data_IF_001410387658
#
_entry.id   IF_001410387658
#
_cell.length_a   1.000
_cell.length_b   1.000
_cell.length_c   1.000
_cell.angle_alpha   90.00
_cell.angle_beta   90.00
_cell.angle_gamma   90.00
#
_symmetry.space_group_name_H-M   'P 1'
#
loop_
_entity.id
_entity.type
_entity.pdbx_description
1 polymer ?
#
# COMPACT_ATOMS: atom_id res chain seq x y z
N UNK A 1 8.68 -27.90 -18.57
CA UNK A 1 6.90 -28.23 -18.40
C UNK A 1 6.39 -28.95 -17.08
N UNK A 2 7.93 -29.85 -15.93
CA UNK A 2 6.95 -29.88 -14.69
C UNK A 2 7.16 -29.29 -13.45
N UNK A 3 7.41 -27.99 -13.88
CA UNK A 3 7.64 -26.93 -12.56
C UNK A 3 6.60 -26.44 -12.49
N UNK A 4 5.65 -25.51 -13.36
CA UNK A 4 4.40 -24.45 -13.14
C UNK A 4 3.30 -25.52 -12.80
N UNK A 5 3.08 -26.72 -12.67
CA UNK A 5 2.17 -27.55 -11.60
C UNK A 5 2.48 -27.23 -9.86
N UNK A 6 3.70 -27.20 -9.42
CA UNK A 6 3.89 -27.00 -8.00
C UNK A 6 3.68 -25.97 -7.03
N UNK A 7 4.04 -25.22 -7.98
CA UNK A 7 3.69 -23.53 -7.81
C UNK A 7 1.83 -23.30 -7.19
N UNK A 8 1.20 -23.58 -8.44
CA UNK A 8 0.00 -23.99 -8.73
C UNK A 8 -0.76 -24.77 -7.61
N UNK A 9 0.07 -25.69 -7.43
CA UNK A 9 -0.91 -26.79 -6.19
C UNK A 9 -0.45 -26.10 -4.98
N UNK A 10 0.60 -25.51 -4.66
CA UNK A 10 1.09 -25.01 -3.15
C UNK A 10 -0.40 -23.78 -2.85
N UNK A 11 -0.50 -23.14 -4.07
CA UNK A 11 -1.19 -21.79 -4.42
C UNK A 11 -2.85 -21.84 -4.26
N UNK A 12 -3.01 -23.20 -4.73
CA UNK A 12 -4.56 -24.08 -4.80
C UNK A 12 -4.91 -24.67 -3.49
N UNK A 13 -3.76 -25.24 -2.71
CA UNK A 13 -4.10 -25.56 -1.48
C UNK A 13 -4.00 -24.46 -0.30
N UNK A 14 -4.19 -23.36 -0.31
CA UNK A 14 -4.29 -21.95 0.63
C UNK A 14 -5.84 -21.28 -0.10
N UNK A 15 -6.07 -21.46 -1.07
CA UNK A 15 -7.92 -20.78 -1.61
C UNK A 15 -8.49 -21.08 -0.39
N UNK A 16 -9.62 -20.48 -0.21
CA UNK A 16 -10.40 -20.65 0.80
C UNK A 16 -11.88 -21.57 0.72
N UNK A 17 -11.07 -23.12 0.82
CA UNK A 17 -12.09 -24.10 0.93
C UNK A 17 -13.03 -23.75 1.98
N UNK A 18 -14.01 -23.87 1.92
CA UNK A 18 -15.46 -23.48 2.52
C UNK A 18 -15.52 -23.87 3.67
N UNK A 19 -15.12 -23.05 4.76
CA UNK A 19 -15.09 -23.06 6.06
C UNK A 19 -16.45 -22.98 6.52
N UNK A 20 -17.09 -23.70 7.19
CA UNK A 20 -18.79 -23.88 8.24
C UNK A 20 -18.32 -23.14 9.02
N UNK A 21 -19.32 -22.45 9.63
CA UNK A 21 -19.83 -21.22 10.24
C UNK A 21 -19.98 -21.24 11.60
N UNK A 22 -19.65 -22.68 12.59
CA UNK A 22 -19.53 -22.92 13.71
C UNK A 22 -18.45 -23.37 14.37
N UNK A 23 -18.04 -22.34 14.53
CA UNK A 23 -16.99 -22.83 15.85
C UNK A 23 -16.14 -21.65 16.54
N UNK A 24 -17.34 -20.98 17.12
CA UNK A 24 -16.70 -20.19 18.21
C UNK A 24 -16.40 -20.54 19.61
N UNK A 25 -15.45 -20.71 19.83
CA UNK A 25 -14.32 -21.29 21.09
C UNK A 25 -13.63 -20.11 22.12
N UNK A 26 -14.05 -19.19 22.39
CA UNK A 26 -13.59 -18.23 23.35
C UNK A 26 -12.71 -19.34 24.85
N UNK A 27 -11.41 -19.26 24.67
CA UNK A 27 -11.08 -19.11 26.00
C UNK A 27 -10.01 -18.00 26.79
N UNK A 28 -10.06 -16.89 27.51
CA UNK A 28 -9.47 -16.22 28.31
C UNK A 28 -8.32 -16.91 29.15
N UNK A 29 -7.25 -15.94 28.84
CA UNK A 29 -6.21 -16.11 30.06
C UNK A 29 -5.90 -14.84 30.22
N UNK A 30 -5.98 -14.62 31.99
CA UNK A 30 -5.44 -13.69 32.93
C UNK A 30 -4.36 -13.98 32.90
N UNK A 31 -3.38 -12.85 33.20
CA UNK A 31 -2.42 -12.77 34.81
C UNK A 31 -1.18 -11.99 33.96
N UNK A 32 -0.68 -10.95 34.65
CA UNK A 32 0.38 -10.81 35.43
C UNK A 32 1.35 -9.29 35.13
N UNK A 33 0.47 -8.36 35.56
CA UNK A 33 1.38 -7.27 35.68
C UNK A 33 2.91 -7.54 37.01
N UNK A 34 4.06 -6.69 36.33
CA UNK A 34 4.68 -6.25 38.07
C UNK A 34 5.15 -4.86 37.52
N UNK A 35 4.81 -4.34 38.91
CA UNK A 35 5.41 -2.79 39.11
C UNK A 35 6.69 -2.71 39.64
N UNK A 36 7.01 -0.95 39.06
CA UNK A 36 8.32 -0.63 39.56
C UNK A 36 9.04 0.08 38.17
N UNK A 37 9.93 1.65 38.18
CA UNK A 37 9.61 2.31 40.11
C UNK A 37 9.79 3.34 39.24
N UNK A 38 9.77 5.12 39.86
CA UNK A 38 9.27 6.23 39.24
C UNK A 38 11.29 7.01 39.30
N UNK A 39 11.04 7.36 38.34
CA UNK A 39 11.70 8.79 38.19
C UNK A 39 11.56 9.68 37.31
N UNK A 40 11.21 11.19 37.62
CA UNK A 40 10.98 12.27 36.67
C UNK A 40 12.24 12.96 36.71
N UNK A 41 12.25 13.82 35.71
CA UNK A 41 12.71 15.00 35.79
C UNK A 41 11.69 16.01 35.15
N UNK A 42 12.12 17.29 35.86
CA UNK A 42 11.17 18.50 35.27
C UNK A 42 11.80 19.36 34.50
N UNK A 43 10.56 19.96 33.68
CA UNK A 43 11.32 20.80 32.42
C UNK A 43 12.21 21.87 32.55
N UNK A 44 13.26 22.22 31.90
CA UNK A 44 13.95 23.20 31.56
C UNK A 44 13.33 24.50 30.40
N UNK A 45 12.86 25.82 30.71
CA UNK A 45 12.48 27.00 29.83
C UNK A 45 13.41 27.60 28.90
N UNK A 46 12.95 27.63 27.71
CA UNK A 46 13.84 29.17 26.58
C UNK A 46 14.12 28.71 25.54
N UNK A 47 14.02 29.68 24.66
CA UNK A 47 14.57 29.77 23.40
C UNK A 47 13.37 30.38 22.27
N UNK A 48 12.57 30.83 22.22
CA UNK A 48 12.07 32.27 20.88
C UNK A 48 13.23 32.02 19.71
N UNK A 49 12.18 31.83 18.50
CA UNK A 49 13.06 31.42 17.67
C UNK A 49 11.90 32.20 16.11
N UNK A 50 12.13 33.52 15.94
CA UNK A 50 11.06 34.55 15.08
C UNK A 50 11.36 33.88 13.45
N UNK A 51 10.16 34.00 12.33
CA UNK A 51 10.08 33.50 11.30
C UNK A 51 11.23 34.70 10.33
N UNK A 52 11.90 33.66 9.98
CA UNK A 52 12.47 34.22 8.32
C UNK A 52 12.48 34.21 7.42
N UNK A 53 12.70 34.97 6.17
CA UNK A 53 11.92 34.92 5.02
C UNK A 53 12.17 33.83 4.04
N UNK A 54 11.33 33.50 3.30
CA UNK A 54 11.29 33.39 1.50
C UNK A 54 12.48 33.28 0.99
N UNK A 55 13.22 32.44 0.56
CA UNK A 55 13.79 32.32 -0.46
C UNK A 55 13.64 31.39 -1.68
N UNK A 56 13.11 31.89 -2.61
CA UNK A 56 13.30 31.23 -3.78
C UNK A 56 14.64 30.83 -4.42
N UNK A 57 14.74 29.52 -4.49
CA UNK A 57 15.71 29.18 -5.14
C UNK A 57 15.22 28.35 -6.70
N UNK A 58 15.84 29.11 -8.06
CA UNK A 58 15.81 28.51 -9.05
C UNK A 58 16.49 27.20 -9.20
N UNK A 59 16.09 26.21 -10.41
CA UNK A 59 16.54 25.32 -10.80
C UNK A 59 17.64 25.09 -11.25
N UNK A 60 19.22 24.62 -11.52
CA UNK A 60 19.91 25.00 -12.13
C UNK A 60 19.89 23.65 -12.99
N UNK A 61 20.54 23.48 -14.56
CA UNK A 61 20.79 22.50 -15.11
C UNK A 61 21.62 21.57 -14.91
N UNK A 62 21.36 20.01 -15.14
CA UNK A 62 23.20 19.34 -15.34
C UNK A 62 23.70 18.91 -14.20
N UNK A 63 22.88 17.40 -14.34
CA UNK A 63 24.02 16.59 -13.63
C UNK A 63 23.15 14.97 -14.37
N UNK A 64 23.32 14.29 -15.20
CA UNK A 64 22.48 12.69 -15.50
C UNK A 64 21.88 12.13 -14.80
N UNK A 65 20.56 12.52 -14.97
CA UNK A 65 19.71 11.39 -14.38
C UNK A 65 19.23 9.98 -15.50
N UNK A 66 20.40 8.60 -14.63
CA UNK A 66 19.80 7.58 -15.24
C UNK A 66 18.57 7.51 -14.33
N UNK A 67 17.29 8.13 -14.92
CA UNK A 67 15.81 7.37 -14.90
C UNK A 67 16.21 5.95 -14.75
N UNK A 68 15.64 4.77 -13.26
CA UNK A 68 15.33 3.51 -14.03
C UNK A 68 14.49 3.74 -14.81
N UNK A 69 14.81 3.39 -16.02
CA UNK A 69 13.74 3.62 -17.35
C UNK A 69 12.92 2.35 -17.10
N UNK A 70 11.40 2.72 -16.96
CA UNK A 70 10.66 1.90 -17.05
C UNK A 70 10.56 1.75 -18.65
N UNK A 71 10.26 0.71 -19.48
CA UNK A 71 10.59 0.79 -21.02
C UNK A 71 9.23 1.22 -21.33
N UNK A 72 9.22 2.10 -22.52
CA UNK A 72 8.44 2.60 -23.23
C UNK A 72 9.04 3.13 -24.28
N UNK A 73 7.94 1.27 -25.58
CA UNK A 73 6.35 1.28 -24.78
C UNK A 73 6.91 -0.57 -23.81
N UNK A 74 5.74 -0.30 -22.26
CA UNK A 74 6.09 -1.17 -21.69
C UNK A 74 6.24 -2.81 -22.51
N UNK A 75 7.14 -3.67 -21.53
CA UNK A 75 7.65 -4.61 -22.12
C UNK A 75 6.65 -6.21 -22.89
N UNK A 76 6.88 -6.71 -23.57
CA UNK A 76 6.18 -7.43 -24.09
C UNK A 76 5.79 -8.67 -22.97
N UNK A 77 4.47 -9.77 -23.36
CA UNK A 77 4.60 -11.02 -22.32
C UNK A 77 5.92 -11.68 -21.75
N UNK A 78 6.32 -11.98 -21.16
CA UNK A 78 7.52 -12.78 -20.97
C UNK A 78 8.53 -11.87 -21.29
N UNK A 79 8.39 -11.15 -20.80
CA UNK A 79 9.80 -9.84 -20.22
C UNK A 79 9.52 -8.91 -19.45
N UNK A 80 11.27 -8.65 -19.13
CA UNK A 80 10.95 -7.56 -17.79
C UNK A 80 11.85 -6.20 -18.09
N UNK A 81 11.48 -5.05 -18.00
CA UNK A 81 12.23 -3.79 -18.17
C UNK A 81 13.57 -4.24 -17.30
N UNK A 82 14.47 -3.78 -18.11
CA UNK A 82 15.93 -3.64 -17.62
C UNK A 82 16.43 -2.83 -18.31
N UNK A 83 17.07 -1.26 -17.50
CA UNK A 83 18.27 -0.12 -17.81
C UNK A 83 17.16 0.49 -19.18
N UNK A 84 15.50 0.59 -19.16
CA UNK A 84 15.21 0.85 -20.48
C UNK A 84 14.79 -0.19 -21.65
N UNK A 85 14.89 -1.85 -21.15
CA UNK A 85 15.11 -2.64 -22.38
C UNK A 85 14.71 -3.75 -22.10
N UNK A 86 13.57 -4.45 -22.73
CA UNK A 86 13.18 -5.67 -22.53
C UNK A 86 14.36 -6.67 -23.24
N UNK A 87 13.76 -7.71 -21.20
CA UNK A 87 14.68 -8.70 -21.63
C UNK A 87 13.94 -10.04 -21.20
N UNK A 88 14.17 -11.21 -21.71
CA UNK A 88 13.14 -12.36 -21.79
C UNK A 88 13.73 -13.40 -20.70
N UNK A 89 14.74 -12.90 -19.97
CA UNK A 89 15.21 -13.47 -18.54
C UNK A 89 15.24 -13.21 -17.02
N UNK A 90 15.10 -13.55 -16.43
CA UNK A 90 14.89 -12.74 -14.69
C UNK A 90 16.03 -13.17 -14.20
N UNK A 91 15.95 -14.57 -13.81
CA UNK A 91 16.61 -14.63 -12.75
C UNK A 91 18.70 -16.01 -13.18
N UNK A 92 18.45 -16.19 -14.57
CA UNK A 92 19.03 -16.70 -14.73
C UNK A 92 19.48 -18.67 -14.31
N UNK A 93 18.22 -18.99 -13.94
CA UNK A 93 17.38 -20.08 -13.74
C UNK A 93 16.11 -20.30 -14.74
N UNK A 94 16.21 -20.87 -15.69
CA UNK A 94 14.58 -21.59 -16.82
C UNK A 94 14.34 -21.73 -15.66
N UNK A 95 13.85 -22.44 -14.84
CA UNK A 95 12.40 -23.31 -13.82
C UNK A 95 12.23 -22.06 -13.12
N UNK A 96 12.39 -21.02 -12.97
CA UNK A 96 12.04 -19.59 -12.38
C UNK A 96 11.43 -18.78 -13.40
N UNK A 97 12.34 -18.63 -14.19
CA UNK A 97 11.98 -17.57 -15.24
C UNK A 97 10.64 -18.13 -16.15
N UNK A 98 10.80 -19.62 -16.49
CA UNK A 98 9.47 -20.43 -16.88
C UNK A 98 8.29 -20.04 -16.09
N UNK A 99 8.39 -19.70 -14.80
CA UNK A 99 7.04 -19.73 -13.84
C UNK A 99 6.61 -17.88 -14.14
N UNK A 100 8.01 -17.36 -13.74
CA UNK A 100 7.52 -15.98 -13.67
C UNK A 100 7.58 -15.25 -15.14
N UNK A 101 8.23 -15.48 -16.18
CA UNK A 101 8.08 -15.02 -17.34
C UNK A 101 7.10 -15.68 -18.26
N UNK A 102 6.16 -17.28 -18.17
CA UNK A 102 5.87 -17.72 -18.81
C UNK A 102 4.20 -16.97 -19.33
N UNK A 103 3.48 -17.51 -19.45
CA UNK A 103 1.95 -17.33 -19.96
C UNK A 103 1.15 -16.57 -18.58
N UNK A 104 1.02 -15.35 -18.33
CA UNK A 104 0.36 -15.11 -17.35
C UNK A 104 -0.81 -14.65 -16.95
N UNK A 105 -2.02 -15.68 -17.87
CA UNK A 105 -2.99 -15.91 -18.03
C UNK A 105 -3.87 -16.48 -16.87
N UNK A 106 -2.61 -17.95 -16.81
CA UNK A 106 -3.55 -18.92 -15.42
C UNK A 106 -3.07 -17.88 -13.91
N UNK A 107 -2.39 -17.23 -13.91
CA UNK A 107 -2.16 -16.47 -12.71
C UNK A 107 -3.03 -15.23 -12.38
N UNK A 108 -3.24 -14.65 -13.60
CA UNK A 108 -4.11 -13.67 -13.42
C UNK A 108 -5.50 -14.20 -12.95
N UNK A 109 -5.90 -15.55 -13.77
CA UNK A 109 -7.56 -16.36 -13.99
C UNK A 109 -7.87 -16.89 -12.85
N UNK A 110 -6.06 -17.39 -12.22
CA UNK A 110 -6.92 -18.54 -10.90
C UNK A 110 -6.10 -18.52 -9.51
N UNK A 111 -4.96 -17.43 -9.44
CA UNK A 111 -4.76 -16.88 -8.67
C UNK A 111 -4.46 -15.15 -8.19
N UNK A 112 -4.34 -14.52 -8.87
CA UNK A 112 -4.64 -13.21 -8.37
C UNK A 112 -5.96 -12.82 -8.91
N UNK A 113 -7.08 -13.77 -8.12
CA UNK A 113 -8.49 -13.70 -7.99
C UNK A 113 -9.19 -12.67 -6.40
N UNK A 114 -9.77 -11.83 -6.98
CA UNK A 114 -10.73 -10.94 -5.96
C UNK A 114 -12.26 -11.31 -5.97
N UNK A 115 -12.81 -11.70 -4.48
CA UNK A 115 -14.62 -11.65 -4.40
C UNK A 115 -15.27 -10.37 -4.92
N UNK A 116 -16.22 -10.06 -5.88
CA UNK A 116 -16.83 -9.45 -6.02
C UNK A 116 -17.82 -8.98 -4.62
N UNK A 117 -18.94 -7.96 -4.94
CA UNK A 117 -19.80 -7.65 -3.51
C UNK A 117 -20.99 -8.94 -4.10
N UNK A 118 -20.92 -9.38 -5.38
CA UNK A 118 -21.90 -10.63 -5.50
C UNK A 118 -21.71 -11.96 -5.32
N UNK A 119 -20.03 -12.66 -4.91
CA UNK A 119 -19.83 -13.21 -4.44
C UNK A 119 -19.12 -14.02 -4.72
N UNK A 120 -18.93 -13.78 -5.84
CA UNK A 120 -18.16 -14.37 -7.40
C UNK A 120 -16.78 -14.24 -7.55
N UNK A 121 -15.71 -14.55 -8.37
CA UNK A 121 -14.46 -14.33 -8.25
C UNK A 121 -14.06 -14.14 -9.35
N UNK A 122 -13.39 -13.00 -9.51
CA UNK A 122 -12.60 -12.48 -10.90
C UNK A 122 -11.67 -12.09 -10.59
N UNK A 123 -10.48 -12.13 -12.01
CA UNK A 123 -9.33 -11.29 -12.25
C UNK A 123 -9.35 -9.91 -11.60
N UNK A 124 -8.20 -9.86 -10.67
CA UNK A 124 -8.15 -8.72 -9.86
C UNK A 124 -7.83 -7.54 -10.62
N UNK A 125 -8.29 -6.73 -10.74
CA UNK A 125 -8.12 -5.69 -11.57
C UNK A 125 -6.87 -4.60 -11.34
N UNK A 126 -6.57 -4.77 -9.96
CA UNK A 126 -5.26 -4.03 -9.57
C UNK A 126 -4.14 -4.95 -9.83
N UNK A 127 -3.91 -6.31 -9.68
CA UNK A 127 -3.11 -6.99 -9.28
C UNK A 127 -2.41 -7.94 -10.40
N UNK A 128 -1.43 -7.94 -11.29
CA UNK A 128 -1.53 -8.36 -12.34
C UNK A 128 0.00 -8.87 -12.31
N UNK A 129 0.08 -10.27 -12.97
CA UNK A 129 1.19 -11.18 -12.66
C UNK A 129 2.46 -10.91 -13.34
N UNK A 130 2.15 -9.86 -14.81
CA UNK A 130 3.20 -9.07 -15.05
C UNK A 130 3.98 -7.90 -14.76
N UNK A 131 3.06 -7.72 -13.49
CA UNK A 131 3.84 -6.14 -12.94
C UNK A 131 4.55 -7.21 -11.61
N UNK A 132 4.11 -8.00 -11.14
CA UNK A 132 4.63 -9.52 -9.82
C UNK A 132 5.88 -9.60 -10.32
N UNK A 133 6.25 -10.29 -11.33
CA UNK A 133 7.35 -10.63 -12.46
C UNK A 133 8.26 -9.35 -12.78
N UNK A 134 7.66 -8.18 -13.30
CA UNK A 134 8.75 -7.22 -13.09
C UNK A 134 8.81 -6.45 -11.15
N UNK A 135 8.10 -6.85 -10.46
CA UNK A 135 8.97 -6.66 -8.82
C UNK A 135 9.57 -7.36 -8.21
N UNK A 136 9.74 -9.03 -8.97
CA UNK A 136 10.75 -9.62 -8.55
C UNK A 136 12.17 -9.62 -9.05
N UNK A 137 12.16 -9.09 -10.63
CA UNK A 137 12.97 -8.83 -11.15
C UNK A 137 13.91 -7.79 -10.50
N UNK A 138 13.60 -6.86 -10.00
CA UNK A 138 13.98 -5.51 -9.75
C UNK A 138 14.12 -5.94 -7.99
N UNK A 139 14.00 -5.94 -7.21
CA UNK A 139 13.98 -6.71 -5.95
C UNK A 139 15.19 -7.86 -5.79
N UNK A 140 15.08 -8.63 -6.89
CA UNK A 140 16.07 -9.61 -6.97
C UNK A 140 17.84 -9.44 -7.41
N UNK A 141 17.79 -8.00 -8.25
CA UNK A 141 18.70 -8.07 -9.27
C UNK A 141 19.39 -6.44 -8.41
N UNK A 142 18.28 -5.82 -8.23
CA UNK A 142 18.95 -3.95 -7.90
C UNK A 142 18.57 -4.30 -6.70
N UNK A 143 17.91 -4.93 -5.67
CA UNK A 143 17.45 -5.11 -4.68
C UNK A 143 16.93 -3.21 -3.37
N UNK A 144 17.41 -3.47 -2.32
CA UNK A 144 17.71 -2.20 -1.46
C UNK A 144 18.80 -2.10 -0.84
N UNK A 145 19.43 -1.34 -0.72
CA UNK A 145 20.90 -0.97 -0.19
C UNK A 145 21.35 -2.75 -0.78
N UNK A 146 21.87 -3.17 0.32
CA UNK A 146 22.47 -4.66 0.16
C UNK A 146 21.55 -5.90 0.03
N UNK A 147 20.35 -5.74 0.67
CA UNK A 147 18.97 -6.68 0.85
C UNK A 147 19.00 -6.82 -0.82
N UNK A 148 18.99 -8.08 -0.94
CA UNK A 148 18.29 -8.81 -2.45
C UNK A 148 17.28 -9.53 -2.24
N UNK A 149 16.44 -9.86 -2.98
CA UNK A 149 14.84 -10.53 -2.67
C UNK A 149 15.59 -12.48 -3.53
N UNK A 150 15.51 -13.08 -1.75
CA UNK A 150 16.26 -14.39 -2.10
C UNK A 150 15.18 -15.47 -2.68
N UNK A 151 15.85 -15.89 -3.99
CA UNK A 151 15.36 -16.88 -4.80
C UNK A 151 16.47 -18.13 -4.72
N UNK A 152 16.50 -18.52 -3.59
CA UNK A 152 17.14 -19.62 -3.26
C UNK A 152 18.83 -19.21 -3.22
N UNK A 153 19.71 -20.86 -3.10
CA UNK A 153 20.92 -20.96 -2.51
C UNK A 153 21.89 -20.65 -4.27
N UNK A 154 22.90 -20.06 -4.16
CA UNK A 154 23.78 -20.07 -5.49
C UNK A 154 24.43 -21.28 -5.97
N UNK A 155 24.48 -21.79 -4.80
CA UNK A 155 25.44 -23.15 -5.25
C UNK A 155 24.41 -24.26 -4.94
N UNK A 156 23.40 -24.34 -5.11
CA UNK A 156 22.31 -25.12 -4.94
C UNK A 156 21.89 -25.26 -6.62
N UNK A 157 21.67 -26.79 -6.92
CA UNK A 157 21.40 -26.92 -8.44
C UNK A 157 20.08 -26.18 -8.74
N UNK A 158 19.98 -25.62 -10.06
CA UNK A 158 18.82 -24.99 -10.57
C UNK A 158 17.46 -25.66 -10.12
N UNK A 159 17.35 -27.25 -10.18
CA UNK A 159 16.22 -27.36 -9.74
C UNK A 159 15.94 -26.98 -8.20
N UNK A 160 16.79 -27.26 -7.61
CA UNK A 160 16.71 -26.70 -5.86
C UNK A 160 16.46 -25.53 -5.80
N UNK A 161 17.32 -24.80 -6.21
CA UNK A 161 17.21 -23.30 -6.38
C UNK A 161 15.44 -22.78 -7.02
N UNK A 162 14.86 -23.25 -8.13
CA UNK A 162 13.40 -23.32 -8.47
C UNK A 162 12.69 -23.16 -7.45
N UNK A 163 12.63 -24.65 -6.50
CA UNK A 163 12.11 -25.06 -5.14
C UNK A 163 11.90 -23.91 -4.60
N UNK A 164 12.98 -23.69 -4.15
CA UNK A 164 13.35 -22.39 -2.60
C UNK A 164 12.71 -21.06 -3.17
N UNK A 165 12.92 -20.90 -4.32
CA UNK A 165 12.43 -19.40 -4.80
C UNK A 165 10.62 -20.07 -4.80
N UNK A 166 10.11 -20.61 -5.73
CA UNK A 166 8.68 -20.85 -5.68
C UNK A 166 8.25 -21.31 -4.32
N UNK A 167 8.94 -21.65 -3.69
CA UNK A 167 8.39 -21.81 -1.96
C UNK A 167 8.05 -20.27 -1.31
N UNK A 168 9.18 -19.84 -1.52
CA UNK A 168 9.08 -18.24 -1.10
C UNK A 168 8.19 -16.94 -1.78
N UNK A 169 8.12 -16.72 -3.04
CA UNK A 169 7.41 -16.30 -3.87
C UNK A 169 5.62 -16.85 -3.14
N UNK A 170 5.85 -18.60 -3.28
CA UNK A 170 4.01 -18.79 -2.99
C UNK A 170 3.82 -18.08 -1.63
N UNK A 171 5.01 -18.29 -0.70
CA UNK A 171 4.85 -17.33 0.54
C UNK A 171 4.09 -15.89 0.81
N UNK A 172 4.83 -15.58 -0.11
CA UNK A 172 4.45 -14.08 -0.24
C UNK A 172 3.11 -13.45 -0.74
N UNK A 173 2.74 -14.83 -1.54
CA UNK A 173 1.57 -14.19 -2.80
C UNK A 173 0.28 -14.74 -1.50
N UNK A 174 0.47 -15.81 -0.61
CA UNK A 174 -0.23 -16.15 0.20
C UNK A 174 -0.91 -15.16 0.94
N UNK A 175 0.49 -14.49 1.96
CA UNK A 175 -0.01 -13.12 2.42
C UNK A 175 -0.50 -11.95 1.65
N UNK A 176 0.20 -12.09 0.47
CA UNK A 176 -0.91 -11.19 -0.45
C UNK A 176 -2.20 -10.97 -0.30
N UNK A 177 -2.42 -12.12 -0.88
CA UNK A 177 -3.74 -12.86 -1.28
C UNK A 177 -5.04 -12.36 0.06
N UNK A 178 -3.96 -12.39 1.41
CA UNK A 178 -4.68 -12.07 2.34
C UNK A 178 -5.58 -10.56 2.54
N UNK A 179 -4.35 -9.84 2.50
CA UNK A 179 -4.23 -8.65 3.34
C UNK A 179 -4.73 -8.23 1.81
N UNK A 180 -4.83 -8.12 0.38
CA UNK A 180 -4.94 -7.06 -0.66
C UNK A 180 -5.75 -7.34 -1.90
N UNK A 181 -5.28 -8.89 -2.48
CA UNK A 181 -5.88 -9.38 -3.70
C UNK A 181 -7.28 -9.66 -3.65
N UNK A 182 -7.47 -10.39 -2.93
CA UNK A 182 -8.77 -10.80 -2.52
C UNK A 182 -9.96 -10.10 -2.22
N UNK A 183 -9.55 -8.81 -2.02
CA UNK A 183 -10.29 -7.35 -1.77
C UNK A 183 -10.16 -6.39 -2.90
N UNK A 184 -9.87 -7.06 -4.32
CA UNK A 184 -9.30 -5.68 -5.38
C UNK A 184 -9.33 -4.48 -4.90
N UNK A 185 -7.64 -4.21 -4.00
CA UNK A 185 -8.08 -3.07 -2.97
C UNK A 185 -6.39 -2.75 -2.91
N UNK A 186 -5.68 -1.65 -3.46
CA UNK A 186 -4.41 -1.39 -3.02
C UNK A 186 -4.26 -0.93 -1.64
N UNK A 187 -5.23 0.35 -1.46
CA UNK A 187 -5.18 1.19 -0.02
C UNK A 187 -5.61 0.11 0.93
N UNK A 188 -5.46 0.67 2.15
CA UNK A 188 -6.30 -0.07 3.05
C UNK A 188 -7.93 0.31 3.13
N UNK A 189 -9.11 -0.91 3.25
CA UNK A 189 -9.99 -0.45 3.84
C UNK A 189 -10.43 0.21 5.04
N UNK A 190 -11.34 1.40 5.00
CA UNK A 190 -11.90 1.38 6.67
C UNK A 190 -12.96 -0.02 7.07
N UNK A 191 -11.59 -0.59 8.00
CA UNK A 191 -12.34 -1.62 8.75
C UNK A 191 -13.36 -1.94 9.71
N UNK A 192 -12.95 -0.83 10.71
CA UNK A 192 -13.73 -0.66 12.00
C UNK A 192 -14.41 -0.39 11.92
N UNK A 193 -15.40 -1.27 12.28
CA UNK A 193 -17.05 -0.85 12.44
C UNK A 193 -17.55 -1.02 14.04
N UNK A 194 -16.20 -1.09 14.99
CA UNK A 194 -16.15 -1.07 15.96
C UNK A 194 -16.57 0.61 16.90
N UNK A 195 -16.19 1.58 16.17
CA UNK A 195 -15.98 3.25 16.15
C UNK A 195 -16.87 3.40 14.74
N UNK A 196 -18.59 2.45 14.44
CA UNK A 196 -19.01 2.96 13.62
C UNK A 196 -18.25 3.60 12.26
N UNK A 197 -17.11 2.91 11.90
CA UNK A 197 -16.30 3.55 10.38
C UNK A 197 -15.86 4.98 10.89
N UNK A 198 -15.38 5.63 11.58
CA UNK A 198 -14.80 7.10 12.03
C UNK A 198 -14.10 7.64 10.50
N UNK A 199 -14.27 8.39 10.62
CA UNK A 199 -13.66 8.96 9.71
C UNK A 199 -12.32 9.47 9.70
N UNK A 200 -11.43 9.27 11.16
CA UNK A 200 -10.48 9.29 11.42
C UNK A 200 -9.41 8.18 11.54
N UNK A 201 -10.29 7.05 10.90
CA UNK A 201 -9.91 5.42 10.79
C UNK A 201 -8.48 5.89 9.71
N UNK A 202 -8.66 7.09 8.74
CA UNK A 202 -7.46 7.06 8.08
C UNK A 202 -5.93 6.87 9.42
N UNK A 203 -6.10 7.16 10.04
CA UNK A 203 -4.43 8.08 11.08
C UNK A 203 -4.33 6.55 12.23
N UNK A 204 -5.55 5.34 11.63
CA UNK A 204 -5.54 4.99 12.29
C UNK A 204 -7.00 3.31 12.71
N UNK A 205 -6.61 2.30 12.82
CA UNK A 205 -7.85 1.43 12.66
C UNK A 205 -7.88 0.36 13.89
N UNK A 206 -8.68 -0.21 14.85
CA UNK A 206 -8.46 -1.16 15.48
C UNK A 206 -7.29 -0.55 16.64
N UNK A 207 -7.48 0.32 17.03
CA UNK A 207 -6.44 0.64 18.50
C UNK A 207 -5.17 1.43 18.34
N UNK A 208 -4.83 1.19 16.71
CA UNK A 208 -3.78 1.59 16.05
C UNK A 208 -3.49 3.32 16.26
N UNK A 209 -2.37 3.88 15.91
CA UNK A 209 -2.32 5.42 15.48
C UNK A 209 -0.73 5.52 14.42
N UNK A 210 -1.00 5.22 12.90
CA UNK A 210 -0.28 5.06 12.15
C UNK A 210 0.74 6.36 12.00
N UNK A 211 0.66 7.71 12.71
CA UNK A 211 1.36 8.89 12.83
C UNK A 211 1.90 8.37 13.96
N UNK A 212 2.05 7.39 14.37
CA UNK A 212 3.01 7.41 15.44
C UNK A 212 3.83 6.24 15.72
N UNK A 213 3.55 5.66 14.36
CA UNK A 213 4.99 4.43 13.77
C UNK A 213 6.38 5.48 13.52
N UNK A 214 6.61 5.48 14.54
CA UNK A 214 7.99 6.67 14.28
C UNK A 214 9.16 6.03 14.51
N UNK A 215 10.51 6.27 13.73
CA UNK A 215 11.79 5.59 13.66
C UNK A 215 13.11 6.70 13.17
N UNK A 216 13.93 6.81 13.16
CA UNK A 216 14.54 7.39 12.74
C UNK A 216 14.62 7.82 11.31
N UNK A 217 14.19 7.00 10.53
CA UNK A 217 13.81 7.12 8.95
C UNK A 217 12.65 7.67 8.84
N UNK A 218 11.87 7.93 9.34
CA UNK A 218 10.26 8.42 9.69
C UNK A 218 10.30 9.66 8.77
N UNK A 219 9.11 9.60 7.78
CA UNK A 219 8.74 10.65 7.23
C UNK A 219 7.99 11.87 8.00
N UNK A 220 8.92 13.19 7.63
CA UNK A 220 8.53 14.02 8.18
C UNK A 220 6.86 14.25 8.74
N UNK A 221 5.98 14.88 9.83
CA UNK A 221 4.82 14.85 9.51
C UNK A 221 4.51 16.04 8.66
N UNK A 222 3.47 16.03 8.21
CA UNK A 222 2.85 16.54 7.16
C UNK A 222 1.30 17.35 7.15
N UNK A 223 0.92 17.98 8.18
CA UNK A 223 -0.51 18.90 8.93
C UNK A 223 -1.19 19.64 7.59
N UNK A 224 -0.02 19.47 6.53
CA UNK A 224 -0.71 20.45 5.05
C UNK A 224 -1.24 19.72 4.02
N UNK A 225 -0.69 18.09 4.45
CA UNK A 225 -1.17 17.07 3.35
C UNK A 225 -2.27 16.72 3.35
N UNK A 226 -2.65 16.29 1.94
CA UNK A 226 -4.45 16.08 1.17
C UNK A 226 -4.33 15.37 0.33
N UNK A 227 -4.80 14.47 0.62
CA UNK A 227 -5.10 12.94 -0.31
C UNK A 227 -6.12 12.05 -0.11
N UNK A 228 -6.81 11.48 -1.53
CA UNK A 228 -7.94 9.98 -1.33
C UNK A 228 -7.11 9.33 -1.55
N UNK A 229 -7.58 8.00 -0.73
CA UNK A 229 -7.26 6.60 -1.62
C UNK A 229 -7.86 6.41 -3.17
N UNK A 230 -6.95 5.70 -3.68
CA UNK A 230 -7.54 5.45 -5.27
C UNK A 230 -8.14 4.13 -5.05
N UNK A 231 -8.39 3.27 -4.43
CA UNK A 231 -9.10 1.97 -3.89
C UNK A 231 -9.70 1.76 -2.22
N UNK A 232 -10.79 0.95 -2.69
CA UNK A 232 -11.52 1.26 -1.20
C UNK A 232 -12.10 -0.34 -1.38
N UNK A 233 -13.08 -0.43 -0.42
CA UNK A 233 -14.12 -1.71 0.21
C UNK A 233 -14.99 -1.87 -1.11
N UNK A 234 -15.64 -2.76 -2.21
CA UNK A 234 -16.84 -2.90 -2.81
C UNK A 234 -17.94 -3.06 -2.22
N UNK A 235 -17.97 -4.08 -0.82
CA UNK A 235 -19.53 -4.25 -0.26
C UNK A 235 -20.68 -3.13 -0.27
N UNK A 236 -21.60 -3.81 -0.40
CA UNK A 236 -22.76 -3.05 -0.06
C UNK A 236 -22.53 -2.17 1.30
N UNK A 237 -22.77 -0.83 0.68
CA UNK A 237 -22.81 0.47 2.22
C UNK A 237 -21.18 0.31 2.13
N UNK A 238 -20.22 0.01 1.59
CA UNK A 238 -18.76 0.13 2.12
C UNK A 238 -18.13 1.74 2.22
N UNK A 239 -17.44 1.34 3.44
CA UNK A 239 -16.88 2.93 3.67
C UNK A 239 -16.42 3.35 1.91
N UNK A 240 -16.29 5.49 2.18
CA UNK A 240 -15.52 5.45 0.87
C UNK A 240 -14.20 5.27 1.33
N UNK A 241 -13.41 6.05 0.27
CA UNK A 241 -11.84 5.82 0.01
C UNK A 241 -11.82 6.61 1.64
N UNK A 242 -10.34 6.24 2.29
CA UNK A 242 -9.85 6.69 3.17
C UNK A 242 -8.62 8.25 2.26
N UNK A 243 -8.97 9.09 3.36
CA UNK A 243 -8.51 10.59 2.59
C UNK A 243 -7.96 11.01 4.23
N UNK A 244 -6.72 12.35 3.94
CA UNK A 244 -6.37 12.72 5.01
C UNK A 244 -6.55 14.23 4.55
N UNK A 245 -6.86 15.20 4.94
CA UNK A 245 -6.95 16.95 4.83
C UNK A 245 -6.56 17.61 5.84
N UNK A 246 -6.26 19.09 5.43
CA UNK A 246 -5.92 20.12 7.03
C UNK A 246 -7.31 20.16 7.40
N UNK A 247 -7.07 20.43 8.93
CA UNK A 247 -8.51 20.42 9.59
C UNK A 247 -8.82 22.14 8.77
N UNK A 248 -8.11 22.71 8.90
CA UNK A 248 -8.20 24.55 8.45
C UNK A 248 -8.82 24.20 7.28
N UNK A 249 -8.77 23.35 6.33
CA UNK A 249 -9.74 22.79 5.11
C UNK A 249 -11.13 22.18 5.54
N UNK A 250 -11.00 21.19 6.38
CA UNK A 250 -12.30 20.22 6.28
C UNK A 250 -13.28 21.20 7.57
N UNK A 251 -12.71 22.15 8.08
CA UNK A 251 -12.99 23.71 9.22
C UNK A 251 -14.28 24.59 8.29
N UNK A 252 -13.14 24.94 6.95
CA UNK A 252 -13.76 26.15 5.75
C UNK A 252 -14.62 25.24 5.05
N UNK A 253 -15.00 23.99 5.13
CA UNK A 253 -15.96 23.82 4.45
C UNK A 253 -16.88 23.08 5.58
N UNK A 254 -17.38 23.54 6.76
CA UNK A 254 -17.96 23.12 7.48
C UNK A 254 -17.97 21.94 7.49
N UNK A 255 -17.22 20.93 7.28
CA UNK A 255 -16.96 18.97 7.95
C UNK A 255 -16.28 19.05 9.22
N UNK A 256 -16.46 20.16 9.96
CA UNK A 256 -15.73 19.35 11.54
C UNK A 256 -16.67 20.39 12.58
N UNK A 257 -16.87 19.53 13.73
CA UNK A 257 -17.65 19.97 14.05
C UNK A 257 -16.54 19.99 15.93
N UNK A 258 -16.72 20.93 16.87
CA UNK A 258 -15.29 20.91 17.80
C UNK A 258 -14.14 20.22 17.64
N UNK A 259 -13.37 20.47 16.15
CA UNK A 259 -12.14 19.73 15.68
C UNK A 259 -11.89 18.91 15.82
N UNK A 260 -13.37 18.10 15.39
CA UNK A 260 -13.61 16.31 15.15
C UNK A 260 -14.39 16.16 14.06
N UNK A 261 -13.97 15.22 13.39
CA UNK A 261 -14.94 15.12 11.54
C UNK A 261 -16.06 14.33 12.46
N UNK A 262 -16.10 12.91 12.02
CA UNK A 262 -17.39 12.25 12.12
C UNK A 262 -17.24 10.78 11.54
N UNK A 263 -18.04 10.36 10.92
CA UNK A 263 -18.28 8.82 10.70
C UNK A 263 -18.77 8.21 9.03
N UNK A 264 -18.80 7.23 8.74
CA UNK A 264 -19.32 6.48 7.39
C UNK A 264 -20.31 6.19 7.88
N UNK A 265 -21.81 6.83 7.80
CA UNK A 265 -22.82 5.92 7.85
C UNK A 265 -23.58 5.15 6.95
N UNK A 266 -22.95 3.52 6.76
CA UNK A 266 -22.41 2.59 5.98
C UNK A 266 -24.69 2.28 5.50
N UNK A 267 -25.09 2.78 6.26
CA UNK A 267 -26.97 2.05 6.51
C UNK A 267 -27.92 3.32 5.40
N UNK A 268 -27.09 4.73 5.08
CA UNK A 268 -28.07 5.46 4.06
C UNK A 268 -28.02 4.83 2.74
N UNK A 269 -28.98 4.92 2.61
CA UNK A 269 -29.26 4.33 1.63
C UNK A 269 -29.60 4.91 -0.14
N UNK A 270 -28.55 4.79 -0.60
CA UNK A 270 -29.02 5.85 -2.07
C UNK A 270 -29.82 5.83 -3.31
N UNK A 271 -30.58 5.56 -3.04
CA UNK A 271 -32.16 5.10 -4.31
C UNK A 271 -31.88 6.46 -4.97
N UNK A 272 -32.04 7.03 -5.57
CA UNK A 272 -31.92 6.17 -7.36
C UNK A 272 -30.85 5.35 -7.88
N UNK A 273 -29.94 5.28 -6.50
CA UNK A 273 -28.46 4.74 -7.29
C UNK A 273 -27.84 5.61 -8.11
N UNK A 274 -27.42 7.08 -7.98
CA UNK A 274 -26.96 7.86 -9.28
C UNK A 274 -25.39 7.38 -9.51
N UNK A 275 -24.64 6.99 -8.79
CA UNK A 275 -23.15 6.57 -8.44
C UNK A 275 -23.33 4.95 -9.75
N UNK A 276 -24.54 4.05 -9.51
CA UNK A 276 -24.76 3.25 -10.54
C UNK A 276 -25.25 3.30 -12.23
N UNK A 277 -25.31 4.68 -12.32
CA UNK A 277 -25.94 4.89 -13.23
C UNK A 277 -25.15 4.75 -14.85
N UNK A 278 -25.26 4.51 -15.98
CA UNK A 278 -24.39 4.36 -17.03
C UNK A 278 -23.93 5.59 -17.39
N UNK A 279 -22.39 5.46 -17.79
CA UNK A 279 -21.60 6.99 -17.80
C UNK A 279 -21.38 7.44 -16.51
N UNK A 280 -21.91 7.08 -15.13
CA UNK A 280 -20.85 8.08 -13.90
C UNK A 280 -19.61 7.55 -14.07
N UNK A 281 -18.90 8.29 -13.69
CA UNK A 281 -17.81 8.48 -13.35
C UNK A 281 -17.18 9.09 -11.53
N UNK A 282 -16.70 8.40 -11.41
CA UNK A 282 -16.01 9.31 -9.62
C UNK A 282 -15.34 11.12 -10.21
N UNK A 283 -15.81 11.62 -9.45
CA UNK A 283 -15.23 12.77 -9.65
C UNK A 283 -13.64 12.94 -9.09
N UNK A 284 -13.03 13.84 -9.53
CA UNK A 284 -11.67 13.95 -9.13
C UNK A 284 -10.95 14.57 -8.22
N UNK A 285 -12.35 15.41 -7.53
CA UNK A 285 -12.50 15.74 -6.31
C UNK A 285 -12.18 14.91 -5.12
N UNK A 286 -11.46 15.41 -4.10
CA UNK A 286 -11.17 14.58 -2.84
C UNK A 286 -12.70 14.35 -2.59
N UNK A 287 -12.05 12.64 -1.72
CA UNK A 287 -13.50 11.90 -1.55
C UNK A 287 -14.30 13.01 -0.52
N UNK A 288 -14.00 13.57 0.05
CA UNK A 288 -14.64 14.47 0.96
C UNK A 288 -15.83 15.64 0.79
N UNK A 289 -15.13 16.19 -0.54
CA UNK A 289 -16.05 16.88 -1.54
C UNK A 289 -17.07 16.49 -2.45
N UNK A 290 -16.62 15.15 -2.51
CA UNK A 290 -17.72 14.33 -3.36
C UNK A 290 -19.16 14.90 -2.97
N UNK A 291 -20.06 14.65 -3.81
CA UNK A 291 -21.82 14.78 -3.34
C UNK A 291 -21.91 13.43 -3.00
N UNK A 292 -23.15 13.41 -1.87
CA UNK A 292 -23.93 12.39 -1.34
C UNK A 292 -23.99 11.33 -2.39
N UNK A 293 -24.01 10.25 -2.04
CA UNK A 293 -24.21 8.97 -2.92
C UNK A 293 -23.66 8.72 -4.29
N UNK A 294 -22.72 9.84 -4.10
CA UNK A 294 -21.67 10.33 -5.73
C UNK A 294 -20.20 9.91 -5.15
N UNK A 295 -19.82 9.59 -4.17
CA UNK A 295 -18.37 9.36 -3.93
C UNK A 295 -17.72 8.56 -4.52
N UNK A 296 -17.96 7.42 -4.88
CA UNK A 296 -17.39 6.14 -5.33
C UNK A 296 -17.99 5.56 -6.91
N UNK A 297 -17.78 5.08 -8.11
CA UNK A 297 -18.80 4.30 -9.13
C UNK A 297 -18.98 3.22 -8.45
N UNK A 298 -20.02 2.94 -8.99
CA UNK A 298 -21.02 1.78 -8.22
C UNK A 298 -21.51 1.88 -6.88
N UNK A 299 -21.40 3.19 -6.00
CA UNK A 299 -22.21 3.18 -4.88
C UNK A 299 -23.54 3.28 -4.32
N UNK A 300 -23.97 2.20 -3.64
CA UNK A 300 -25.39 2.37 -3.12
C UNK A 300 -25.95 2.60 -2.12
N UNK A 301 -25.53 2.43 -1.13
CA UNK A 301 -25.52 2.83 0.22
C UNK A 301 -24.32 3.83 1.16
N UNK A 302 -24.13 4.27 2.30
CA UNK A 302 -23.01 5.10 2.85
C UNK A 302 -23.17 6.41 2.44
N UNK A 303 -22.98 7.23 3.52
CA UNK A 303 -22.00 8.75 3.50
C UNK A 303 -21.47 9.04 4.24
N UNK A 304 -20.81 10.28 4.11
CA UNK A 304 -20.06 10.60 5.11
C UNK A 304 -21.15 11.46 6.00
N UNK A 305 -20.91 11.77 7.63
CA UNK A 305 -21.89 11.92 8.67
C UNK A 305 -20.83 12.82 9.08
N UNK A 306 -20.82 14.08 9.12
CA UNK A 306 -19.77 14.96 10.13
C UNK A 306 -20.63 15.58 11.31
N UNK A 307 -20.73 14.31 12.32
CA UNK A 307 -21.42 14.74 13.20
C UNK A 307 -20.42 14.57 14.84
N UNK A 308 -19.33 14.86 14.68
CA UNK A 308 -18.17 14.59 15.43
C UNK A 308 -18.16 13.47 15.80
N UNK A 309 -18.45 12.78 15.92
CA UNK A 309 -17.86 11.29 16.54
C UNK A 309 -16.51 10.93 15.95
N UNK A 310 -16.08 10.98 14.93
CA UNK A 310 -14.70 10.49 14.41
C UNK A 310 -13.33 11.69 15.19
N UNK A 311 -12.32 11.60 15.09
CA UNK A 311 -11.10 12.37 15.12
C UNK A 311 -10.82 13.25 13.88
N UNK A 312 -9.87 13.90 14.35
CA UNK A 312 -8.90 14.65 13.07
C UNK A 312 -8.66 13.92 11.89
N UNK A 313 -8.62 14.03 11.00
CA UNK A 313 -7.37 13.51 9.29
C UNK A 313 -6.23 14.34 8.91
N UNK A 314 -5.89 15.43 9.82
CA UNK A 314 -4.61 15.81 9.84
C UNK A 314 -3.82 15.40 9.88
N UNK A 315 -2.64 15.29 9.26
CA UNK A 315 -1.35 14.31 9.19
C UNK A 315 -1.83 12.92 9.31
N UNK A 316 -2.41 12.50 8.56
CA UNK A 316 -3.11 10.67 8.71
C UNK A 316 -2.84 10.27 7.53
N UNK A 317 -2.05 10.75 6.37
CA UNK A 317 -2.00 9.82 5.05
C UNK A 317 -1.21 9.26 5.04
N UNK A 318 -1.42 8.08 6.01
CA UNK A 318 -0.33 7.65 6.48
C UNK A 318 -0.94 5.73 6.51
N UNK A 319 -2.01 5.18 5.98
CA UNK A 319 -2.54 4.01 5.46
C UNK A 319 -2.10 2.99 4.68
N UNK A 320 -2.19 2.18 5.44
CA UNK A 320 -2.03 0.63 4.30
C UNK A 320 -1.75 0.74 3.16
N UNK A 321 -1.03 0.61 1.91
CA UNK A 321 -0.79 0.49 0.29
C UNK A 321 0.21 -0.30 0.01
N UNK A 322 -0.26 -0.79 -1.11
CA UNK A 322 0.14 -2.07 -1.44
C UNK A 322 0.11 -3.23 -1.41
N UNK A 323 0.75 -4.25 -1.49
CA UNK A 323 0.50 -5.62 -1.59
C UNK A 323 -0.17 -6.42 -0.06
N UNK A 324 0.87 -5.60 0.48
CA UNK A 324 1.24 -6.17 2.08
C UNK A 324 0.87 -4.58 3.06
N UNK A 325 -0.24 -3.63 2.69
CA UNK A 325 0.10 -2.89 3.29
C UNK A 325 1.33 -2.31 4.16
N UNK A 326 2.17 -1.59 3.52
CA UNK A 326 3.01 -0.63 4.01
C UNK A 326 2.39 0.80 4.99
N UNK A 327 2.07 0.39 5.89
CA UNK A 327 1.70 1.70 7.15
C UNK A 327 2.34 2.71 7.93
N UNK A 328 2.11 3.46 7.97
CA UNK A 328 2.66 4.46 9.12
C UNK A 328 3.96 5.35 8.37
N UNK A 329 4.82 6.05 8.91
CA UNK A 329 5.44 7.30 8.95
C UNK A 329 7.26 6.52 8.98
N UNK A 330 7.03 5.73 9.85
CA UNK A 330 8.45 4.41 9.28
C UNK A 330 8.76 3.99 8.29
N UNK A 331 7.55 3.18 7.75
CA UNK A 331 7.86 2.29 6.96
C UNK A 331 8.07 3.56 5.61
N UNK A 332 6.57 4.19 5.22
CA UNK A 332 6.82 5.15 3.92
C UNK A 332 8.18 5.42 4.13
N UNK A 333 8.89 6.32 4.84
CA UNK A 333 10.05 7.19 5.56
C UNK A 333 11.39 6.05 4.61
N UNK A 334 11.69 4.84 5.21
CA UNK A 334 12.21 4.32 4.79
C UNK A 334 12.15 3.58 3.32
N UNK A 335 10.84 3.50 2.74
CA UNK A 335 10.50 3.15 1.21
C UNK A 335 11.21 4.34 0.51
N UNK A 336 10.98 5.76 1.04
CA UNK A 336 11.40 7.15 0.56
C UNK A 336 13.29 7.26 0.32
N UNK A 337 13.39 6.84 1.66
CA UNK A 337 15.23 6.14 1.76
C UNK A 337 15.75 5.54 0.42
N UNK A 338 15.09 4.70 0.26
CA UNK A 338 15.88 3.01 -0.40
C UNK A 338 15.26 3.36 -1.61
N UNK A 339 14.20 3.19 -1.99
CA UNK A 339 13.67 3.59 -3.41
C UNK A 339 13.24 4.77 -3.73
N UNK A 340 12.97 5.84 -3.06
CA UNK A 340 12.80 7.16 -3.39
C UNK A 340 13.95 8.08 -3.50
N UNK A 341 13.19 9.20 -3.42
CA UNK A 341 14.28 10.77 -4.00
C UNK A 341 14.88 10.58 -2.32
N UNK A 342 14.56 10.16 -1.19
CA UNK A 342 15.26 10.49 0.40
C UNK A 342 14.68 11.59 0.79
N UNK A 343 14.51 11.53 2.07
CA UNK A 343 13.80 12.71 2.95
C UNK A 343 15.16 12.64 3.67
N UNK A 344 16.10 12.00 4.10
CA UNK A 344 16.90 11.78 5.24
C UNK A 344 18.32 13.10 4.46
N UNK A 345 19.32 13.16 6.18
CA UNK A 345 20.57 13.73 5.74
C UNK A 345 21.27 12.69 5.18
N UNK A 346 22.29 13.05 4.11
CA UNK A 346 23.31 11.88 3.44
C UNK A 346 24.48 11.77 4.55
N UNK A 347 24.70 12.41 5.21
CA UNK A 347 26.06 12.18 5.70
C UNK A 347 25.65 11.62 7.37
N UNK A 348 24.02 11.48 7.76
CA UNK A 348 24.23 10.75 8.52
C UNK A 348 23.01 9.40 7.74
N UNK A 349 22.52 8.95 7.25
CA UNK A 349 22.02 8.06 6.70
C UNK A 349 22.51 7.80 5.03
N UNK A 350 24.04 7.30 4.72
CA UNK A 350 24.24 7.49 3.36
C UNK A 350 23.96 5.82 2.79
N UNK A 351 23.28 6.03 1.63
CA UNK A 351 22.73 5.16 0.63
C UNK A 351 23.74 5.14 -0.12
N UNK A 352 23.86 3.34 -0.74
CA UNK A 352 24.85 3.46 -1.80
C UNK A 352 24.10 2.79 -2.88
N UNK A 353 24.61 3.81 -4.39
CA UNK A 353 23.71 3.81 -5.18
C UNK A 353 22.78 4.79 -5.37
N UNK A 354 22.42 4.89 -6.86
CA UNK A 354 21.01 5.84 -7.11
C UNK A 354 19.39 4.84 -6.74
N UNK A 355 18.28 6.09 -6.69
CA UNK A 355 17.03 4.98 -6.32
C UNK A 355 16.52 4.18 -7.42
N UNK A 356 16.08 3.95 -6.86
CA UNK A 356 15.35 3.32 -8.23
C UNK A 356 14.08 3.93 -8.36
N UNK A 357 13.75 5.07 -7.80
CA UNK A 357 12.58 6.14 -8.11
C UNK A 357 13.05 7.26 -8.31
N UNK A 358 14.31 7.88 -8.62
CA UNK A 358 14.35 9.17 -7.60
C UNK A 358 13.59 10.24 -7.99
N UNK A 359 12.28 10.14 -8.74
CA UNK A 359 11.57 10.91 -9.11
C UNK A 359 10.23 11.02 -7.89
N UNK A 360 10.47 9.79 -7.66
CA UNK A 360 9.09 9.53 -6.98
C UNK A 360 9.13 10.31 -4.95
N UNK A 361 8.64 10.58 -4.44
CA UNK A 361 8.89 10.76 -2.91
C UNK A 361 7.33 10.22 -2.31
N UNK A 362 7.94 9.16 -1.72
CA UNK A 362 7.17 8.45 -0.53
C UNK A 362 6.48 9.28 0.79
N UNK A 363 7.09 10.40 1.12
CA UNK A 363 6.69 10.98 2.02
C UNK A 363 5.89 12.50 1.79
N UNK A 364 6.16 12.86 0.65
CA UNK A 364 5.09 13.85 0.17
C UNK A 364 3.72 13.05 -0.94
N UNK A 365 4.31 11.95 -1.17
CA UNK A 365 2.81 11.44 -2.22
C UNK A 365 2.93 10.01 -1.96
N UNK A 366 2.72 9.59 -0.88
CA UNK A 366 2.49 7.96 -0.90
C UNK A 366 1.85 6.91 -1.22
N UNK A 367 1.01 8.05 -2.16
CA UNK A 367 -0.77 7.61 -2.51
C UNK A 367 -0.12 7.02 -4.26
N UNK A 368 1.05 7.31 -4.84
CA UNK A 368 2.54 6.90 -5.79
C UNK A 368 2.52 5.63 -5.68
N UNK A 369 2.52 4.95 -5.23
CA UNK A 369 2.42 3.44 -4.83
C UNK A 369 0.75 2.72 -5.69
N UNK A 370 0.02 3.46 -5.07
CA UNK A 370 -1.45 2.63 -5.54
C UNK A 370 -1.52 3.51 -7.08
N UNK A 371 -1.40 4.33 -7.10
CA UNK A 371 -2.10 5.19 -8.14
C UNK A 371 -0.91 5.30 -9.38
N UNK A 372 0.65 4.97 -9.34
CA UNK A 372 1.18 5.19 -10.52
C UNK A 372 0.94 4.20 -11.57
N UNK A 373 0.55 5.01 -12.84
CA UNK A 373 0.45 3.95 -14.07
C UNK A 373 1.80 4.26 -14.87
N UNK A 374 2.94 4.79 -14.36
CA UNK A 374 4.23 4.55 -15.26
C UNK A 374 4.71 3.12 -14.10
N UNK A 375 4.65 3.27 -12.91
CA UNK A 375 5.30 2.39 -12.32
C UNK A 375 4.54 1.16 -11.61
N UNK A 376 3.61 0.85 -12.12
CA UNK A 376 2.45 -0.47 -11.64
C UNK A 376 3.17 -1.39 -10.84
N UNK A 377 4.36 -1.87 -11.00
CA UNK A 377 5.08 -2.66 -9.79
C UNK A 377 5.28 -2.23 -9.02
N UNK A 378 5.39 -0.80 -8.13
CA UNK A 378 5.56 -0.31 -7.01
C UNK A 378 4.89 -0.99 -6.15
N UNK A 379 3.27 -1.48 -6.37
CA UNK A 379 2.56 -1.97 -5.13
C UNK A 379 3.08 -3.49 -4.65
N UNK A 380 3.50 -3.98 -5.61
CA UNK A 380 4.23 -5.31 -5.34
C UNK A 380 5.36 -4.77 -4.95
N UNK A 381 6.57 -4.08 -4.76
CA UNK A 381 7.82 -3.37 -4.63
C UNK A 381 7.88 -3.09 -3.27
N UNK A 382 6.68 -2.34 -2.95
CA UNK A 382 6.48 -2.10 -0.96
C UNK A 382 6.25 -3.04 -0.44
N UNK A 383 5.82 -4.02 -0.79
CA UNK A 383 5.46 -5.16 -0.34
C UNK A 383 6.86 -6.01 -0.31
N UNK A 384 7.37 -6.19 -1.14
CA UNK A 384 8.35 -7.05 -1.44
C UNK A 384 9.65 -6.66 -0.56
N UNK A 385 9.70 -5.30 -0.03
CA UNK A 385 10.90 -4.12 0.57
C UNK A 385 10.35 -5.15 2.02
N UNK A 386 9.34 -4.98 3.05
CA UNK A 386 8.81 -5.53 3.81
C UNK A 386 8.85 -6.51 3.95
N UNK A 387 8.45 -7.80 3.09
CA UNK A 387 8.83 -9.12 3.23
C UNK A 387 10.51 -9.46 3.44
N UNK A 388 11.11 -8.84 2.68
CA UNK A 388 12.74 -9.44 3.22
C UNK A 388 12.99 -8.72 4.11
N UNK A 389 12.98 -7.50 4.66
CA UNK A 389 13.70 -6.48 5.71
C UNK A 389 12.70 -7.00 6.82
N UNK A 390 11.71 -7.67 7.00
CA UNK A 390 10.97 -8.25 8.46
C UNK A 390 10.19 -9.57 8.38
N UNK A 391 10.17 -10.72 7.27
CA UNK A 391 9.77 -11.74 7.14
C UNK A 391 10.40 -12.59 6.85
#
# INVERSE_FOLDING_TARGET
>A
MRSLPLLFAALVACAPGTMDPDSDGGRRRDGGTPSGDGSTPRPGEDGAVTPGEDGSVTPGEDGGTTTPGGCDPACGMGQVCRGGSCEDGLTGVDGIDDVLLGDPTRFDTEVLISQDPDMSWRPSTIYKWRDFGQAVATMFESGIGDMHLWLGDEDASDEVRTRQALVNLAAFLAQAMKETIKYDACDENNWDATNNYAISNACGQLGQDYGSYDCEMACPRNPAGAMTAVTHAKWYGAPGPLFCAPNATLQAAGLMRDGRTGRWNYGHDCYPYPATEAGFSTPDAPAWSRAECEVYAGQRAGRWEWDGSGGSVEDCCWWGRGVIQTTGRCNFGMLNHYLGRSHLDAGRFPRSGSPLYPDLDFCADPESICSSTAHPELKWIAGLFYWMSSV
#
